data_IF_812478042433
#
_entry.id   IF_812478042433
#
_cell.length_a   1.000
_cell.length_b   1.000
_cell.length_c   1.000
_cell.angle_alpha   90.00
_cell.angle_beta   90.00
_cell.angle_gamma   90.00
#
_symmetry.space_group_name_H-M   'P 1'
#
loop_
_entity.id
_entity.type
_entity.pdbx_description
1 polymer ?
#
# COMPACT_ATOMS: atom_id res chain seq x y z
N UNK A 1 -29.60 -63.63 -49.30
CA UNK A 1 -28.75 -62.81 -48.67
C UNK A 1 -29.37 -62.22 -47.94
N UNK A 2 -29.92 -62.68 -46.68
CA UNK A 2 -30.70 -61.66 -45.69
C UNK A 2 -30.25 -62.58 -44.52
N UNK A 3 -29.12 -62.85 -44.18
CA UNK A 3 -28.71 -62.68 -42.92
C UNK A 3 -27.50 -61.93 -42.00
N UNK A 4 -27.60 -60.99 -42.83
CA UNK A 4 -26.41 -59.61 -42.57
C UNK A 4 -27.51 -58.36 -42.00
N UNK A 5 -28.41 -58.31 -41.82
CA UNK A 5 -29.18 -57.30 -41.65
C UNK A 5 -29.88 -57.15 -40.52
N UNK A 6 -29.88 -58.20 -39.33
CA UNK A 6 -30.14 -58.29 -38.13
C UNK A 6 -29.82 -58.43 -36.65
N UNK A 7 -28.76 -57.90 -36.72
CA UNK A 7 -28.02 -57.92 -35.36
C UNK A 7 -27.46 -56.64 -34.98
N UNK A 8 -27.77 -55.74 -34.72
CA UNK A 8 -27.35 -54.45 -34.44
C UNK A 8 -28.13 -53.09 -33.74
N UNK A 9 -29.81 -53.78 -33.84
CA UNK A 9 -30.38 -52.55 -33.44
C UNK A 9 -30.51 -53.14 -32.27
N UNK A 10 -30.05 -52.66 -30.93
CA UNK A 10 -30.28 -52.22 -29.41
C UNK A 10 -29.22 -51.25 -29.00
N UNK A 11 -29.47 -50.13 -29.21
CA UNK A 11 -29.75 -49.16 -27.71
C UNK A 11 -28.07 -49.44 -26.71
N UNK A 12 -27.92 -47.60 -26.77
CA UNK A 12 -27.24 -47.23 -25.93
C UNK A 12 -26.89 -45.83 -25.57
N UNK A 13 -27.22 -44.91 -24.58
CA UNK A 13 -27.40 -43.87 -24.69
C UNK A 13 -26.03 -42.59 -25.27
N UNK A 14 -26.06 -41.62 -26.08
CA UNK A 14 -25.26 -40.72 -25.86
C UNK A 14 -24.58 -40.07 -24.23
N UNK A 15 -23.08 -40.46 -24.44
CA UNK A 15 -22.81 -40.44 -23.61
C UNK A 15 -21.81 -38.79 -23.31
N UNK A 16 -22.33 -37.66 -21.62
CA UNK A 16 -22.76 -36.47 -21.72
C UNK A 16 -21.41 -36.40 -21.27
N UNK A 17 -19.95 -36.11 -21.67
CA UNK A 17 -18.67 -35.18 -21.38
C UNK A 17 -17.15 -35.65 -22.39
N UNK A 18 -17.56 -34.83 -23.48
CA UNK A 18 -16.57 -34.49 -24.16
C UNK A 18 -16.56 -33.12 -25.06
N UNK A 19 -17.13 -32.09 -24.02
CA UNK A 19 -16.81 -30.63 -24.38
C UNK A 19 -16.00 -29.84 -23.47
N UNK A 20 -14.46 -30.22 -23.70
CA UNK A 20 -13.59 -29.36 -22.70
C UNK A 20 -13.35 -27.76 -24.02
N UNK A 21 -13.58 -26.55 -23.51
CA UNK A 21 -12.94 -25.82 -24.04
C UNK A 21 -11.94 -25.59 -23.33
N UNK A 22 -10.84 -25.59 -23.96
CA UNK A 22 -9.45 -25.01 -23.33
C UNK A 22 -9.31 -23.71 -23.07
N UNK A 23 -9.28 -23.55 -21.50
CA UNK A 23 -9.18 -22.41 -20.91
C UNK A 23 -7.33 -21.68 -21.19
N UNK A 24 -8.17 -20.93 -22.06
CA UNK A 24 -7.07 -19.68 -22.22
C UNK A 24 -6.45 -18.81 -21.23
N UNK A 25 -5.54 -18.45 -21.00
CA UNK A 25 -5.14 -17.80 -19.77
C UNK A 25 -5.43 -16.54 -20.01
N UNK A 26 -6.43 -15.82 -19.25
CA UNK A 26 -6.50 -14.45 -18.70
C UNK A 26 -5.73 -13.57 -18.75
N UNK A 27 -5.28 -13.12 -20.00
CA UNK A 27 -4.85 -11.23 -20.39
C UNK A 27 -5.74 -10.43 -19.46
N UNK A 28 -5.74 -10.37 -18.50
CA UNK A 28 -6.41 -9.44 -17.78
C UNK A 28 -6.30 -7.85 -18.42
N UNK A 29 -7.02 -7.50 -19.39
CA UNK A 29 -6.61 -6.53 -20.22
C UNK A 29 -7.87 -4.89 -18.66
N UNK A 30 -6.22 -4.53 -18.38
CA UNK A 30 -6.67 -3.29 -17.01
C UNK A 30 -7.30 -2.35 -18.11
N UNK A 31 -8.69 -2.05 -18.90
CA UNK A 31 -9.38 -1.04 -18.68
C UNK A 31 -9.82 -0.54 -17.83
N UNK A 32 -9.70 0.57 -16.82
CA UNK A 32 -9.57 0.84 -15.83
C UNK A 32 -9.31 2.45 -15.45
N UNK A 33 -9.95 3.71 -16.29
CA UNK A 33 -10.36 4.96 -15.93
C UNK A 33 -10.75 5.08 -14.66
N UNK A 34 -9.85 4.75 -13.46
CA UNK A 34 -10.06 5.52 -12.16
C UNK A 34 -8.45 6.11 -12.09
N UNK A 35 -8.03 6.93 -11.53
CA UNK A 35 -6.76 7.52 -11.17
C UNK A 35 -6.24 6.29 -10.06
N UNK A 36 -4.91 5.88 -10.49
CA UNK A 36 -4.33 4.42 -9.65
C UNK A 36 -3.82 5.10 -8.61
N UNK A 37 -4.28 5.16 -7.56
CA UNK A 37 -3.46 5.35 -6.43
C UNK A 37 -2.44 4.78 -6.10
N UNK A 38 -1.30 5.11 -6.86
CA UNK A 38 -0.33 3.98 -6.19
C UNK A 38 0.33 3.96 -4.64
N UNK A 39 -0.01 2.62 -5.06
CA UNK A 39 0.12 1.98 -3.73
C UNK A 39 1.19 1.83 -2.96
N UNK A 40 2.52 2.23 -3.94
CA UNK A 40 3.69 2.18 -3.60
C UNK A 40 4.66 3.65 -3.40
N UNK A 41 5.61 3.51 -2.51
CA UNK A 41 6.50 5.20 -2.26
C UNK A 41 6.53 5.91 -3.53
N UNK A 42 6.30 6.66 -4.21
CA UNK A 42 6.43 7.53 -5.31
C UNK A 42 7.82 8.31 -5.22
N UNK A 43 8.32 8.71 -3.64
CA UNK A 43 9.62 9.20 -3.58
C UNK A 43 10.48 7.97 -3.16
N UNK A 44 11.56 8.15 -3.75
CA UNK A 44 12.56 7.25 -3.90
C UNK A 44 13.31 7.32 -2.63
N UNK A 45 13.97 6.26 -1.84
CA UNK A 45 14.84 6.28 -0.77
C UNK A 45 16.25 7.48 -0.71
N UNK A 46 17.23 6.86 -1.53
CA UNK A 46 18.49 7.41 -1.87
C UNK A 46 18.49 8.75 -2.49
N UNK A 47 17.60 9.53 -3.48
CA UNK A 47 16.64 10.53 -3.68
C UNK A 47 17.01 11.63 -2.78
N UNK A 48 18.54 12.19 -2.88
CA UNK A 48 18.95 13.71 -1.88
C UNK A 48 18.53 14.85 -2.84
N UNK A 49 17.01 14.85 -3.30
CA UNK A 49 16.58 15.95 -3.85
C UNK A 49 14.85 16.04 -3.20
N UNK A 50 14.60 17.48 -2.96
CA UNK A 50 15.73 18.56 -3.40
C UNK A 50 16.64 18.56 -1.95
N UNK A 51 18.00 19.26 -2.14
CA UNK A 51 19.18 18.95 -1.67
C UNK A 51 19.38 19.94 -0.40
N UNK A 52 18.39 20.67 -0.61
CA UNK A 52 17.92 21.44 1.24
C UNK A 52 17.20 20.34 2.23
N UNK A 53 16.37 19.18 1.68
CA UNK A 53 16.09 18.31 2.55
C UNK A 53 16.71 17.31 2.76
N UNK A 54 18.23 16.94 2.25
CA UNK A 54 18.97 16.18 2.75
C UNK A 54 19.69 16.87 3.73
N UNK A 55 20.47 18.02 3.49
CA UNK A 55 21.13 19.13 4.23
C UNK A 55 20.33 19.14 5.61
N UNK A 56 18.89 19.43 5.64
CA UNK A 56 18.20 19.64 6.62
C UNK A 56 17.93 18.41 7.40
N UNK A 57 17.47 17.29 6.88
CA UNK A 57 17.57 15.75 7.71
C UNK A 57 18.64 15.50 8.20
N UNK A 58 19.87 15.92 7.62
CA UNK A 58 21.11 15.39 8.37
C UNK A 58 21.38 16.20 9.23
N UNK A 59 21.24 17.58 9.16
CA UNK A 59 21.65 18.71 10.71
C UNK A 59 20.56 18.85 11.48
N UNK A 60 19.30 19.14 11.00
CA UNK A 60 18.25 19.20 11.75
C UNK A 60 16.92 17.97 11.64
N UNK A 61 17.44 16.83 11.72
CA UNK A 61 16.03 15.77 11.00
C UNK A 61 15.19 16.59 11.82
N UNK A 62 15.24 17.14 13.18
CA UNK A 62 13.56 17.38 14.14
C UNK A 62 12.64 18.39 13.04
N UNK A 63 13.56 19.15 12.15
CA UNK A 63 12.51 20.22 11.91
C UNK A 63 12.11 19.55 10.74
N UNK A 64 12.68 18.68 9.78
CA UNK A 64 12.09 17.61 8.72
C UNK A 64 11.02 16.92 8.88
N UNK A 65 11.22 16.91 10.31
CA UNK A 65 9.62 15.88 10.94
C UNK A 65 8.73 16.49 11.16
N UNK A 66 8.57 17.79 12.08
CA UNK A 66 8.01 18.63 12.27
C UNK A 66 7.18 19.27 10.88
N UNK A 67 8.19 19.50 9.81
CA UNK A 67 7.59 20.20 8.79
C UNK A 67 6.51 18.74 7.91
N UNK A 68 7.22 17.85 7.90
CA UNK A 68 6.10 16.85 7.37
C UNK A 68 4.70 16.44 8.15
N UNK A 69 4.99 16.32 9.00
CA UNK A 69 3.54 16.38 10.03
C UNK A 69 2.64 17.34 10.13
N UNK A 70 3.42 18.59 10.58
CA UNK A 70 2.64 19.80 9.90
C UNK A 70 1.52 19.72 8.45
N UNK A 71 2.62 19.45 7.33
CA UNK A 71 1.96 19.70 6.19
C UNK A 71 0.84 18.53 5.75
N UNK A 72 1.32 17.20 6.66
CA UNK A 72 -0.07 16.06 6.77
C UNK A 72 -1.14 16.97 7.36
N UNK A 73 -0.83 17.21 8.50
CA UNK A 73 -1.81 18.25 9.36
C UNK A 73 -3.02 19.41 8.52
N UNK A 74 -1.97 20.34 7.90
CA UNK A 74 -2.53 21.17 6.91
C UNK A 74 -1.79 21.37 5.58
N UNK A 75 -2.29 20.73 4.59
CA UNK A 75 -1.54 21.53 3.43
C UNK A 75 -1.39 22.28 2.92
N UNK A 76 -1.57 23.33 3.63
CA UNK A 76 -1.32 24.38 2.90
C UNK A 76 -0.57 25.40 3.42
N UNK A 77 0.07 25.12 4.88
CA UNK A 77 1.28 25.30 5.29
C UNK A 77 0.76 27.08 6.08
N UNK A 78 -0.05 27.28 6.18
CA UNK A 78 -0.11 28.96 6.44
C UNK A 78 0.28 29.25 7.90
N UNK A 79 0.04 28.34 8.61
CA UNK A 79 0.37 28.82 10.37
C UNK A 79 1.58 27.83 10.67
N UNK A 80 2.65 27.51 9.81
CA UNK A 80 3.99 26.57 9.76
C UNK A 80 4.59 27.66 10.71
N UNK A 81 4.96 26.41 11.73
CA UNK A 81 6.34 26.68 12.59
C UNK A 81 7.31 26.30 12.44
N UNK A 82 8.25 26.37 12.00
CA UNK A 82 9.92 25.40 12.39
C UNK A 82 10.05 24.88 13.76
N UNK A 83 9.78 25.41 14.74
CA UNK A 83 9.77 24.47 15.75
C UNK A 83 8.62 24.08 16.36
N UNK A 84 8.04 23.34 15.74
CA UNK A 84 6.08 22.44 16.51
C UNK A 84 6.82 21.67 17.45
N UNK A 85 5.35 20.68 18.11
CA UNK A 85 5.40 19.76 19.06
C UNK A 85 5.94 19.06 18.54
N UNK A 86 5.88 18.09 17.09
CA UNK A 86 6.75 17.04 16.58
C UNK A 86 8.29 17.39 16.22
N UNK A 87 8.50 18.58 16.28
CA UNK A 87 10.05 19.03 15.93
C UNK A 87 10.49 19.10 17.61
N UNK A 88 10.19 19.54 18.57
CA UNK A 88 10.05 19.38 20.04
C UNK A 88 10.44 17.93 20.53
N UNK A 89 9.51 16.94 19.81
CA UNK A 89 9.20 15.83 20.77
C UNK A 89 10.21 14.74 20.30
N UNK A 90 10.62 14.76 18.59
CA UNK A 90 11.92 14.48 18.40
C UNK A 90 13.07 14.60 18.65
N UNK A 91 13.07 15.60 18.90
CA UNK A 91 14.64 16.09 19.47
C UNK A 91 15.05 16.22 20.70
N UNK A 92 13.57 15.80 21.60
CA UNK A 92 13.40 15.39 23.02
C UNK A 92 14.31 13.76 22.82
N UNK A 93 13.14 12.95 22.34
CA UNK A 93 13.39 11.41 22.30
C UNK A 93 15.31 11.63 21.77
N UNK A 94 15.66 12.31 20.33
CA UNK A 94 16.78 11.86 19.98
C UNK A 94 17.81 12.59 21.39
N UNK A 95 17.14 13.64 21.21
CA UNK A 95 19.03 14.02 22.50
C UNK A 95 18.98 13.32 24.05
N UNK A 96 17.66 12.85 24.59
CA UNK A 96 17.38 11.79 25.82
C UNK A 96 17.73 10.29 25.70
N UNK A 97 17.59 9.81 24.14
CA UNK A 97 17.70 8.55 24.35
C UNK A 97 18.30 7.82 23.32
N UNK A 98 19.05 9.16 21.97
CA UNK A 98 19.57 8.49 20.82
C UNK A 98 18.46 7.78 20.17
N UNK A 99 17.16 7.64 20.12
CA UNK A 99 15.95 6.81 19.71
C UNK A 99 15.37 7.43 18.80
N UNK A 100 15.71 8.29 18.33
CA UNK A 100 14.92 9.17 17.43
C UNK A 100 14.34 8.44 16.21
N UNK A 101 15.31 7.49 15.26
CA UNK A 101 15.19 6.96 14.29
C UNK A 101 13.11 6.00 14.80
N UNK A 102 13.17 5.59 15.87
CA UNK A 102 11.59 5.10 16.60
C UNK A 102 10.53 5.71 15.77
N UNK A 103 10.34 7.30 16.42
CA UNK A 103 9.68 8.32 16.11
C UNK A 103 9.58 8.71 14.73
N UNK A 104 10.71 8.37 14.21
CA UNK A 104 10.79 8.35 12.87
C UNK A 104 10.06 7.14 11.72
N UNK A 105 10.06 6.86 12.30
CA UNK A 105 9.44 4.81 12.35
C UNK A 105 7.88 4.81 12.43
N UNK A 106 7.52 5.75 13.22
CA UNK A 106 5.95 6.10 13.64
C UNK A 106 5.59 6.83 12.87
N UNK A 107 6.06 7.95 12.50
CA UNK A 107 5.08 8.73 11.40
C UNK A 107 5.64 8.37 9.77
N UNK A 108 6.56 7.01 9.17
CA UNK A 108 6.48 6.65 8.37
C UNK A 108 5.28 5.62 8.47
N UNK A 109 5.10 5.20 9.02
CA UNK A 109 3.77 4.30 9.77
C UNK A 109 2.23 5.13 9.58
N UNK A 110 2.41 6.21 10.37
CA UNK A 110 1.16 6.96 9.66
C UNK A 110 1.14 7.46 8.25
N UNK A 111 1.65 7.81 7.60
CA UNK A 111 1.89 8.14 6.22
C UNK A 111 1.52 7.15 5.56
N UNK A 112 2.05 5.96 5.64
CA UNK A 112 1.89 4.76 4.96
C UNK A 112 -0.16 4.22 5.18
N UNK A 113 -0.46 4.49 6.24
CA UNK A 113 -1.94 3.97 6.63
C UNK A 113 -2.60 5.62 6.18
N UNK A 114 -2.56 6.52 6.16
CA UNK A 114 -3.08 7.75 5.28
C UNK A 114 -2.80 7.67 3.70
N UNK A 115 -1.85 7.47 3.23
CA UNK A 115 -1.94 7.17 1.93
C UNK A 115 -2.13 5.44 1.06
N UNK A 116 -2.71 5.06 1.63
CA UNK A 116 -2.65 3.44 1.30
C UNK A 116 -1.53 2.50 0.60
N UNK A 117 -0.32 2.96 1.29
CA UNK A 117 0.91 2.38 0.64
C UNK A 117 1.39 1.06 1.39
N UNK A 118 1.66 0.49 0.98
CA UNK A 118 2.27 -1.02 0.53
C UNK A 118 3.29 -1.37 1.16
N UNK A 119 3.49 -2.07 2.75
CA UNK A 119 4.98 -2.82 2.88
C UNK A 119 4.76 -2.78 4.40
N UNK A 120 5.60 -3.32 5.04
CA UNK A 120 5.73 -3.96 6.79
C UNK A 120 6.19 -2.74 7.60
N UNK A 121 5.94 -2.88 8.88
CA UNK A 121 7.03 -2.06 9.61
C UNK A 121 8.48 -2.83 10.01
N UNK A 122 8.47 -4.05 9.73
CA UNK A 122 9.76 -4.24 9.45
C UNK A 122 10.83 -4.13 8.41
N UNK A 123 10.20 -3.48 7.32
CA UNK A 123 11.01 -2.88 6.00
C UNK A 123 11.06 -1.30 6.49
N UNK A 124 10.10 -0.83 6.97
CA UNK A 124 10.58 0.51 8.11
C UNK A 124 11.13 0.72 8.87
N UNK A 125 11.25 -0.33 9.55
CA UNK A 125 11.95 -0.78 10.69
C UNK A 125 14.16 -0.63 10.27
N UNK A 126 13.89 -1.50 9.21
CA UNK A 126 15.61 -1.66 8.64
C UNK A 126 15.91 -0.33 8.04
N UNK A 127 14.75 0.55 7.22
CA UNK A 127 15.17 1.58 6.64
C UNK A 127 15.31 3.17 7.66
N UNK A 128 14.68 3.12 8.65
CA UNK A 128 14.69 4.29 9.41
C UNK A 128 15.84 3.92 10.63
N UNK A 129 16.70 3.19 10.97
CA UNK A 129 17.63 2.38 11.39
C UNK A 129 18.64 2.73 10.69
N UNK A 130 18.76 1.88 9.01
CA UNK A 130 19.82 2.03 9.17
C UNK A 130 20.05 3.58 7.85
N UNK A 131 19.26 4.37 7.70
CA UNK A 131 19.08 5.53 6.91
C UNK A 131 18.38 6.65 7.53
N UNK A 132 18.15 6.98 8.80
CA UNK A 132 16.90 8.02 8.96
C UNK A 132 17.06 9.32 8.21
N UNK A 133 17.93 9.41 7.92
CA UNK A 133 17.67 10.78 7.44
C UNK A 133 17.11 10.77 5.85
N UNK A 134 17.83 9.90 5.06
CA UNK A 134 16.70 8.95 3.91
C UNK A 134 15.37 8.69 4.43
N UNK A 135 15.23 8.45 5.02
CA UNK A 135 13.42 8.10 5.48
C UNK A 135 13.05 9.03 5.67
N UNK A 136 13.40 10.33 6.45
CA UNK A 136 12.70 11.34 6.55
C UNK A 136 12.37 12.53 5.31
N UNK A 137 13.53 12.46 4.11
CA UNK A 137 13.20 12.99 2.99
C UNK A 137 12.41 12.12 2.10
N UNK A 138 12.35 10.98 1.86
CA UNK A 138 11.11 10.13 1.30
C UNK A 138 9.84 10.75 1.89
N UNK A 139 10.29 10.59 3.07
CA UNK A 139 8.36 11.25 3.76
C UNK A 139 7.93 11.79 3.69
N UNK A 140 8.79 13.60 3.68
CA UNK A 140 8.61 15.04 3.32
C UNK A 140 7.97 14.73 1.84
N UNK A 141 8.87 14.21 0.86
CA UNK A 141 8.74 14.57 -0.44
C UNK A 141 7.27 13.81 -0.57
N UNK A 142 6.86 12.14 -0.24
CA UNK A 142 5.92 11.64 -0.27
C UNK A 142 4.69 12.81 -0.33
N UNK A 143 4.62 12.97 1.16
CA UNK A 143 3.59 13.74 1.79
C UNK A 143 3.22 15.00 0.97
N UNK A 144 4.63 16.10 0.69
CA UNK A 144 4.31 16.99 -1.16
C UNK A 144 3.36 16.44 -1.88
N UNK A 145 4.20 15.24 -2.46
CA UNK A 145 3.84 14.81 -3.75
C UNK A 145 2.14 14.26 -3.52
N UNK A 146 1.53 13.64 -3.13
CA UNK A 146 0.08 13.38 -2.85
C UNK A 146 -0.63 14.10 -2.57
N UNK A 147 -0.15 15.40 -1.41
CA UNK A 147 -1.32 16.75 -1.24
C UNK A 147 -0.84 17.63 -2.68
N UNK A 148 -0.02 17.56 -3.09
CA UNK A 148 0.04 18.53 -4.55
C UNK A 148 -1.11 18.04 -5.44
N UNK A 149 -1.20 16.74 -5.40
CA UNK A 149 -2.05 15.59 -6.71
C UNK A 149 -3.61 15.75 -6.50
N UNK A 150 -4.06 16.91 -4.96
CA UNK A 150 -5.98 16.97 -4.95
C UNK A 150 -6.19 15.56 -4.21
N UNK A 151 -7.56 15.28 -3.97
CA UNK A 151 -8.23 15.53 -2.81
C UNK A 151 -8.05 13.61 -2.43
N UNK A 152 -7.30 13.09 -1.57
CA UNK A 152 -7.01 11.96 -1.37
C UNK A 152 -8.32 11.26 -1.33
N UNK A 153 -9.06 10.37 -2.21
CA UNK A 153 -10.73 9.34 -1.64
C UNK A 153 -10.07 8.12 -0.62
N UNK A 154 -9.71 8.33 0.20
CA UNK A 154 -9.87 7.15 1.12
C UNK A 154 -10.53 6.10 1.47
N UNK A 155 -10.82 5.24 0.22
CA UNK A 155 -11.69 4.15 -0.15
C UNK A 155 -11.85 3.12 1.04
N UNK A 156 -12.43 3.45 1.75
CA UNK A 156 -13.51 2.41 2.83
C UNK A 156 -14.01 1.21 2.00
N UNK A 157 -13.05 -0.26 2.09
CA UNK A 157 -13.54 -1.30 1.36
C UNK A 157 -14.77 -2.14 2.45
N UNK A 158 -15.76 -2.27 2.19
CA UNK A 158 -16.97 -2.99 3.35
C UNK A 158 -16.35 -4.48 2.88
N UNK A 159 -16.09 -4.94 3.92
CA UNK A 159 -15.68 -6.65 3.71
C UNK A 159 -17.12 -7.15 3.32
N UNK A 160 -17.03 -7.54 1.63
CA UNK A 160 -17.85 -8.13 0.99
C UNK A 160 -17.62 -9.72 1.17
N UNK A 161 -17.34 -10.59 1.98
CA UNK A 161 -17.26 -11.78 1.93
C UNK A 161 -18.56 -11.81 2.76
N UNK A 162 -19.48 -12.48 2.76
CA UNK A 162 -20.85 -13.19 3.02
C UNK A 162 -20.00 -14.58 3.48
N UNK A 163 -20.39 -14.82 4.73
CA UNK A 163 -19.66 -15.94 6.08
C UNK A 163 -21.02 -17.04 4.88
N UNK A 164 -20.40 -17.87 3.86
CA UNK A 164 -20.99 -18.98 3.48
C UNK A 164 -20.95 -20.39 4.45
N UNK A 165 -22.27 -20.32 5.37
CA UNK A 165 -22.29 -21.30 6.29
C UNK A 165 -22.30 -22.49 5.58
N UNK A 166 -21.25 -23.43 5.50
CA UNK A 166 -21.66 -24.89 5.44
C UNK A 166 -22.70 -25.65 5.52
N UNK A 167 -23.46 -26.36 4.73
CA UNK A 167 -24.50 -26.96 5.03
C UNK A 167 -24.72 -28.24 5.97
N UNK A 168 -25.35 -27.90 6.90
CA UNK A 168 -25.61 -29.10 7.68
C UNK A 168 -25.91 -30.58 7.28
N UNK A 169 -25.06 -31.41 7.65
CA UNK A 169 -25.36 -32.87 6.79
C UNK A 169 -26.30 -33.57 8.38
N UNK A 170 -27.41 -34.02 7.92
CA UNK A 170 -28.12 -34.73 8.79
C UNK A 170 -27.61 -36.05 9.36
N UNK A 171 -27.35 -36.37 10.83
CA UNK A 171 -27.25 -37.63 11.34
C UNK A 171 -27.98 -38.31 10.99
N UNK A 172 -27.36 -39.32 10.73
CA UNK A 172 -28.53 -40.69 11.55
C UNK A 172 -28.00 -41.19 12.50
#
# INVERSE_FOLDING_TARGET
MDYQQQQQQQQMQPNPYEGQPQQQPIQQEYTQGAAVQNQEWQASLCSCSPIDSCCLAYWLPCILIGKTTERMRDPTMQTYEAINTDCLLYGAIQCFTGCGWIYALMKRGEIRERFGIKGSGASDCCVSYWCCCCALIQQDNEVKARLSTGPIVQGYQPQKEGMHMPPQQPHN
#
